data_IF_921337842416
#
_entry.id   IF_921337842416
#
_cell.length_a   1.000
_cell.length_b   1.000
_cell.length_c   1.000
_cell.angle_alpha   90.00
_cell.angle_beta   90.00
_cell.angle_gamma   90.00
#
_symmetry.space_group_name_H-M   'P 1'
#
loop_
_entity.id
_entity.type
_entity.pdbx_description
1 polymer ?
#
# COMPACT_ATOMS: atom_id res chain seq x y z
N UNK A 1 -8.96 50.48 8.97
CA UNK A 1 -7.40 50.25 9.11
C UNK A 1 -7.77 48.86 7.80
N UNK A 2 -6.51 49.11 6.75
CA UNK A 2 -6.60 48.17 6.11
C UNK A 2 -5.28 46.93 5.97
N UNK A 3 -6.05 45.57 6.35
CA UNK A 3 -5.03 44.80 6.18
C UNK A 3 -4.27 44.59 5.16
N UNK A 4 -2.44 44.59 5.31
CA UNK A 4 -1.95 44.32 4.40
C UNK A 4 -1.96 42.71 3.96
N UNK A 5 -2.31 42.31 2.96
CA UNK A 5 -1.87 40.86 2.65
C UNK A 5 -0.76 40.44 2.73
N UNK A 6 0.37 39.64 3.35
CA UNK A 6 1.53 39.44 3.26
C UNK A 6 1.83 38.06 2.31
N UNK A 7 2.23 39.07 1.44
CA UNK A 7 3.00 38.08 0.28
C UNK A 7 3.41 37.02 0.65
N UNK A 8 3.42 36.02 0.32
CA UNK A 8 3.87 34.56 0.71
C UNK A 8 5.36 34.30 -0.11
N UNK A 9 6.43 34.16 0.39
CA UNK A 9 7.59 34.05 -0.25
C UNK A 9 7.39 32.78 -0.89
N UNK A 10 7.89 32.65 -2.71
CA UNK A 10 7.39 31.93 -3.63
C UNK A 10 8.53 31.08 -3.38
N UNK A 11 9.52 31.29 -2.53
CA UNK A 11 10.71 29.96 -2.29
C UNK A 11 10.17 29.03 -1.26
N UNK A 12 9.74 30.03 0.03
CA UNK A 12 9.25 28.57 0.91
C UNK A 12 7.79 27.67 0.37
N UNK A 13 7.29 28.54 -0.18
CA UNK A 13 6.24 27.57 -1.16
C UNK A 13 6.43 26.19 -2.04
N UNK A 14 7.46 27.04 -2.81
CA UNK A 14 8.72 25.47 -3.62
C UNK A 14 9.15 24.12 -2.57
N UNK A 15 9.85 24.25 -1.31
CA UNK A 15 10.66 23.93 -0.28
C UNK A 15 9.48 23.14 -0.03
N UNK A 16 8.49 24.05 0.50
CA UNK A 16 6.76 22.66 1.02
C UNK A 16 6.60 21.81 -0.08
N UNK A 17 6.41 21.85 -1.16
CA UNK A 17 5.98 21.15 -2.55
C UNK A 17 6.75 20.13 -2.25
N UNK A 18 8.14 20.55 -2.02
CA UNK A 18 9.25 18.93 -2.63
C UNK A 18 9.23 18.03 -1.66
N UNK A 19 9.31 19.02 -0.26
CA UNK A 19 9.36 17.53 1.37
C UNK A 19 7.95 17.06 0.94
N UNK A 20 6.64 17.52 0.61
CA UNK A 20 5.53 16.69 0.28
C UNK A 20 6.07 15.65 -0.58
N UNK A 21 5.99 15.69 -2.01
CA UNK A 21 6.73 14.69 -2.61
C UNK A 21 7.87 13.46 -2.55
N UNK A 22 8.78 14.06 -1.33
CA UNK A 22 9.54 12.72 -1.09
C UNK A 22 8.95 12.25 -0.15
N UNK A 23 8.30 12.58 1.05
CA UNK A 23 7.01 11.84 1.54
C UNK A 23 6.07 11.07 1.12
N UNK A 24 5.68 11.24 -0.46
CA UNK A 24 4.77 10.66 -0.97
C UNK A 24 5.35 9.58 -1.50
N UNK A 25 6.55 9.47 -2.36
CA UNK A 25 7.78 8.75 -2.87
C UNK A 25 7.92 7.52 -1.70
N UNK A 26 8.36 8.17 -0.60
CA UNK A 26 8.67 7.19 0.75
C UNK A 26 7.59 6.44 1.06
N UNK A 27 6.59 6.70 1.38
CA UNK A 27 4.80 5.66 1.58
C UNK A 27 5.10 4.91 0.05
N UNK A 28 5.24 5.22 -0.97
CA UNK A 28 5.55 4.60 -1.77
C UNK A 28 5.91 3.33 -2.12
N UNK A 29 7.66 3.33 -1.34
CA UNK A 29 8.45 2.60 -1.04
C UNK A 29 8.07 1.40 -0.29
N UNK A 30 7.55 2.59 0.98
CA UNK A 30 7.44 1.50 2.28
C UNK A 30 6.36 0.73 1.62
N UNK A 31 4.94 1.04 0.82
CA UNK A 31 4.10 0.21 0.64
C UNK A 31 4.74 -1.44 -0.12
N UNK A 32 5.36 -0.82 -0.77
CA UNK A 32 5.74 -1.55 -1.99
C UNK A 32 6.61 -2.69 -1.03
N UNK A 33 7.61 -2.00 -0.15
CA UNK A 33 8.52 -3.15 0.67
C UNK A 33 7.34 -4.13 1.37
N UNK A 34 6.73 -3.70 2.31
CA UNK A 34 5.76 -4.01 2.85
C UNK A 34 4.65 -5.25 2.04
N UNK A 35 4.51 -4.60 0.94
CA UNK A 35 4.03 -5.86 -0.19
C UNK A 35 4.81 -6.94 -0.44
N UNK A 36 5.86 -7.13 -0.32
CA UNK A 36 7.36 -8.16 -0.57
C UNK A 36 6.61 -9.06 -1.38
N UNK A 37 7.22 -8.32 -2.76
CA UNK A 37 6.78 -8.62 -4.23
C UNK A 37 7.79 -9.72 -4.33
N UNK A 38 8.87 -10.02 -3.83
CA UNK A 38 9.69 -11.19 -4.30
C UNK A 38 9.45 -12.45 -3.46
N UNK A 39 9.46 -12.14 -2.08
CA UNK A 39 9.29 -12.95 -1.49
C UNK A 39 7.53 -13.54 -1.47
N UNK A 40 6.74 -13.25 -1.95
CA UNK A 40 5.08 -13.68 -2.28
C UNK A 40 5.47 -14.69 -3.25
N UNK A 41 6.37 -13.71 -4.40
CA UNK A 41 6.95 -14.79 -5.64
C UNK A 41 7.45 -16.43 -5.64
N UNK A 42 8.35 -15.89 -4.29
CA UNK A 42 8.95 -17.01 -4.34
C UNK A 42 8.08 -18.06 -3.57
N UNK A 43 7.20 -17.44 -2.63
CA UNK A 43 6.61 -18.43 -1.68
C UNK A 43 5.01 -19.08 -2.79
N UNK A 44 5.07 -18.69 -3.32
CA UNK A 44 4.37 -19.05 -4.99
C UNK A 44 4.75 -20.07 -5.88
N UNK A 45 5.78 -19.73 -5.55
CA UNK A 45 6.38 -20.84 -6.95
C UNK A 45 6.60 -22.54 -5.92
N UNK A 46 6.90 -22.14 -4.53
CA UNK A 46 7.08 -22.68 -3.96
C UNK A 46 5.87 -23.82 -3.43
N UNK A 47 4.85 -23.28 -2.99
CA UNK A 47 3.69 -23.71 -2.92
C UNK A 47 2.82 -24.68 -4.05
N UNK A 48 3.02 -23.86 -5.34
CA UNK A 48 2.79 -24.41 -6.39
C UNK A 48 3.30 -26.03 -6.70
N UNK A 49 4.53 -26.39 -6.61
CA UNK A 49 5.51 -27.11 -7.30
C UNK A 49 5.20 -27.98 -5.82
N UNK A 50 4.73 -27.75 -4.34
CA UNK A 50 4.66 -28.48 -3.02
C UNK A 50 3.40 -29.32 -3.27
N UNK A 51 1.79 -28.48 -3.28
CA UNK A 51 0.71 -29.02 -3.95
C UNK A 51 0.90 -29.36 -5.40
N UNK A 52 2.27 -29.36 -6.01
CA UNK A 52 1.71 -30.36 -7.56
C UNK A 52 0.75 -29.51 -8.44
N UNK A 53 0.37 -28.37 -8.33
CA UNK A 53 -0.60 -27.56 -9.25
C UNK A 53 -0.12 -26.96 -10.33
N UNK A 54 -1.06 -27.07 -11.32
CA UNK A 54 -0.50 -26.72 -12.68
C UNK A 54 -0.94 -25.08 -12.52
N UNK A 55 -0.15 -24.09 -13.09
CA UNK A 55 -1.08 -23.10 -13.56
C UNK A 55 -2.31 -22.41 -14.66
N UNK A 56 -2.90 -24.04 -15.05
CA UNK A 56 -4.13 -23.96 -15.53
C UNK A 56 -5.45 -24.20 -13.89
N UNK A 57 -4.99 -24.81 -13.16
CA UNK A 57 -5.47 -25.43 -12.27
C UNK A 57 -5.74 -24.09 -11.19
N UNK A 58 -5.17 -23.41 -11.31
CA UNK A 58 -4.91 -21.76 -10.71
C UNK A 58 -5.68 -20.90 -11.36
N UNK A 59 -5.32 -20.86 -12.48
CA UNK A 59 -6.75 -20.34 -13.01
C UNK A 59 -7.56 -21.22 -13.04
N UNK A 60 -7.96 -21.86 -13.09
CA UNK A 60 -9.46 -22.21 -13.00
C UNK A 60 -10.06 -21.70 -12.00
N UNK A 61 -9.64 -21.95 -10.51
CA UNK A 61 -9.94 -21.87 -9.01
C UNK A 61 -9.87 -20.59 -8.82
N UNK A 62 -8.86 -19.64 -9.18
CA UNK A 62 -9.10 -18.12 -9.23
C UNK A 62 -9.81 -17.58 -10.33
N UNK A 63 -10.17 -18.14 -11.30
CA UNK A 63 -10.75 -16.76 -12.52
C UNK A 63 -9.38 -16.30 -13.33
N UNK A 64 -8.43 -16.45 -12.91
CA UNK A 64 -7.04 -15.40 -13.78
C UNK A 64 -6.78 -16.09 -14.91
N UNK A 65 -6.28 -15.01 -15.81
CA UNK A 65 -5.88 -15.02 -16.92
C UNK A 65 -4.54 -15.94 -16.78
N UNK A 66 -4.59 -17.12 -17.79
CA UNK A 66 -3.27 -17.80 -17.44
C UNK A 66 -1.57 -17.15 -17.86
N UNK A 67 -1.99 -16.04 -19.03
CA UNK A 67 -0.62 -14.75 -19.06
C UNK A 67 -0.39 -14.13 -18.24
N UNK A 68 -1.05 -13.85 -17.27
CA UNK A 68 -0.94 -13.03 -16.00
C UNK A 68 -0.23 -13.70 -14.90
N UNK A 69 -0.42 -15.12 -15.21
CA UNK A 69 0.12 -15.98 -13.88
C UNK A 69 1.46 -15.94 -14.33
N UNK A 70 1.50 -16.79 -15.62
CA UNK A 70 2.68 -16.34 -15.98
C UNK A 70 4.11 -15.53 -16.42
N UNK A 71 3.73 -14.10 -16.61
CA UNK A 71 4.40 -13.07 -16.49
C UNK A 71 4.90 -12.99 -15.18
N UNK A 72 3.95 -13.20 -14.27
CA UNK A 72 4.04 -13.23 -12.52
C UNK A 72 5.66 -14.22 -12.64
N UNK A 73 5.39 -15.01 -13.09
CA UNK A 73 6.20 -16.49 -12.82
C UNK A 73 7.66 -16.38 -13.25
N UNK A 74 7.62 -15.51 -14.42
CA UNK A 74 8.74 -14.70 -14.88
C UNK A 74 9.46 -13.34 -14.68
N UNK A 75 8.84 -13.11 -13.64
CA UNK A 75 9.01 -11.50 -13.15
C UNK A 75 8.83 -10.08 -14.36
N UNK A 76 8.02 -10.57 -15.38
CA UNK A 76 7.69 -9.59 -16.26
C UNK A 76 6.64 -8.34 -15.98
N UNK A 77 5.97 -8.81 -14.68
CA UNK A 77 4.66 -8.67 -14.55
C UNK A 77 4.63 -8.53 -12.47
N UNK A 78 4.74 -7.36 -11.80
CA UNK A 78 4.12 -7.31 -10.34
C UNK A 78 2.27 -7.74 -10.42
N UNK A 79 2.76 -8.31 -9.63
CA UNK A 79 1.12 -8.57 -9.23
C UNK A 79 0.42 -7.48 -8.79
N UNK A 80 -0.80 -7.07 -8.94
CA UNK A 80 -1.52 -6.51 -7.82
C UNK A 80 -2.07 -6.50 -6.86
N UNK A 81 -1.87 -5.63 -5.87
CA UNK A 81 -2.57 -6.25 -4.40
C UNK A 81 -3.90 -7.42 -4.56
N UNK A 82 -4.88 -7.36 -5.14
CA UNK A 82 -6.35 -7.55 -5.19
C UNK A 82 -5.81 -9.22 -5.25
N UNK A 83 -4.69 -9.53 -6.10
CA UNK A 83 -4.37 -11.04 -6.77
C UNK A 83 -3.60 -11.25 -6.26
N UNK A 84 -2.46 -10.82 -5.10
CA UNK A 84 -1.57 -11.32 -4.34
C UNK A 84 -2.59 -11.96 -2.99
N UNK A 85 -3.88 -11.39 -2.76
CA UNK A 85 -4.58 -11.59 -1.52
C UNK A 85 -5.28 -13.02 -1.89
N UNK A 86 -5.84 -13.11 -2.95
CA UNK A 86 -6.53 -14.37 -3.71
C UNK A 86 -5.69 -15.84 -3.59
N UNK A 87 -4.45 -14.97 -4.11
CA UNK A 87 -3.10 -16.04 -4.07
C UNK A 87 -2.83 -16.83 -2.70
N UNK A 88 -2.71 -15.67 -2.02
CA UNK A 88 -2.33 -15.91 -0.21
C UNK A 88 -3.56 -16.99 -0.05
N UNK A 89 -4.77 -16.95 0.21
CA UNK A 89 -5.56 -17.10 0.94
C UNK A 89 -5.84 -18.28 0.11
N UNK A 90 -5.55 -18.64 -1.30
CA UNK A 90 -6.05 -20.01 -1.97
C UNK A 90 -4.63 -21.21 -1.77
N UNK A 91 -3.54 -20.35 -1.73
CA UNK A 91 -2.51 -21.26 -1.24
C UNK A 91 -1.71 -21.45 -0.21
N UNK A 92 -2.33 -21.18 1.40
CA UNK A 92 -2.37 -20.60 2.49
C UNK A 92 -0.98 -20.25 3.07
N UNK A 93 -0.52 -18.92 1.54
CA UNK A 93 0.94 -18.25 1.95
C UNK A 93 0.79 -17.38 3.06
N UNK A 94 1.51 -17.38 4.09
CA UNK A 94 1.92 -16.41 5.64
C UNK A 94 2.02 -15.29 4.56
N UNK A 95 1.25 -13.82 4.77
CA UNK A 95 1.45 -12.58 4.33
C UNK A 95 1.90 -11.27 5.71
N UNK A 96 2.42 -10.51 5.10
CA UNK A 96 2.68 -9.09 6.12
C UNK A 96 1.69 -8.35 6.36
N UNK A 97 1.04 -7.95 7.76
CA UNK A 97 -0.06 -7.69 7.99
C UNK A 97 -0.82 -6.25 7.30
N UNK A 98 0.63 -4.97 7.65
CA UNK A 98 0.33 -3.78 7.17
C UNK A 98 -0.26 -3.90 5.51
N UNK A 99 0.15 -4.04 4.94
CA UNK A 99 -0.09 -3.65 3.23
C UNK A 99 -1.55 -4.62 2.53
N UNK A 100 -1.48 -5.92 3.54
CA UNK A 100 -2.54 -6.53 3.09
C UNK A 100 -3.86 -7.14 4.25
N UNK A 101 -3.95 -6.46 5.34
CA UNK A 101 -4.97 -6.48 6.18
C UNK A 101 -5.96 -5.36 6.12
N UNK A 102 -7.32 -5.70 5.54
CA UNK A 102 -8.25 -5.11 4.97
C UNK A 102 -8.39 -4.47 6.82
N UNK A 103 -9.48 -3.37 6.57
CA UNK A 103 -9.84 -2.35 7.82
C UNK A 103 -11.25 -3.37 8.56
N UNK A 104 -12.15 -2.65 9.09
CA UNK A 104 -13.25 -3.40 9.65
C UNK A 104 -14.40 -3.35 8.56
N UNK A 105 -14.25 -2.63 7.50
CA UNK A 105 -15.47 -2.62 6.23
C UNK A 105 -14.51 -3.40 5.45
N UNK A 106 -13.65 -4.72 5.21
CA UNK A 106 -13.00 -4.84 4.39
C UNK A 106 -12.66 -4.54 3.38
N UNK A 107 -11.97 -2.98 3.13
CA UNK A 107 -11.33 -2.47 2.58
C UNK A 107 -10.13 -2.36 2.96
N UNK A 108 -9.11 -2.88 1.70
CA UNK A 108 -7.46 -2.92 1.78
C UNK A 108 -6.68 -1.64 1.66
N UNK A 109 -5.42 -1.48 2.37
CA UNK A 109 -4.60 -0.29 2.39
C UNK A 109 -4.47 -0.31 0.82
N UNK A 110 -4.62 1.35 0.31
CA UNK A 110 -3.95 1.63 -0.99
C UNK A 110 -2.79 2.15 -0.80
N UNK A 111 -2.08 2.79 0.60
CA UNK A 111 -0.84 2.95 0.56
C UNK A 111 -0.27 2.99 2.50
N UNK A 112 1.18 3.04 2.13
CA UNK A 112 1.13 3.54 4.05
C UNK A 112 2.13 4.33 3.85
N UNK A 113 2.01 5.57 5.19
CA UNK A 113 2.67 6.33 5.83
C UNK A 113 2.87 6.16 6.70
N UNK A 114 4.41 7.20 7.30
CA UNK A 114 4.68 7.37 8.31
C UNK A 114 3.74 8.67 9.21
N UNK A 115 3.91 8.78 10.24
CA UNK A 115 3.22 9.99 10.88
C UNK A 115 4.02 11.11 11.41
N UNK A 116 3.76 12.30 10.79
CA UNK A 116 4.43 13.94 11.12
C UNK A 116 4.37 14.05 12.64
N UNK A 117 4.03 13.68 13.48
CA UNK A 117 3.26 14.02 14.95
C UNK A 117 4.78 12.96 15.57
N UNK A 118 3.89 11.77 15.74
CA UNK A 118 4.70 10.58 16.57
C UNK A 118 5.45 9.56 15.73
N UNK A 119 5.85 9.81 13.98
CA UNK A 119 6.62 8.99 13.17
C UNK A 119 6.37 7.17 13.02
N UNK A 120 5.12 6.73 14.06
CA UNK A 120 4.24 5.81 13.61
C UNK A 120 3.41 5.44 12.51
N UNK A 121 4.00 4.11 11.67
CA UNK A 121 3.70 3.42 10.60
C UNK A 121 1.74 3.62 10.51
N UNK A 122 1.42 3.83 9.55
CA UNK A 122 -0.21 3.80 9.57
C UNK A 122 -0.66 3.26 7.83
N UNK A 123 -2.03 2.68 7.79
CA UNK A 123 -2.50 2.35 6.51
C UNK A 123 -3.20 3.67 5.91
N UNK A 124 -3.26 3.87 4.51
CA UNK A 124 -4.29 4.53 3.90
C UNK A 124 -5.44 3.62 3.29
N UNK A 125 -6.67 3.56 3.74
CA UNK A 125 -7.68 3.17 3.05
C UNK A 125 -8.26 3.33 1.86
N UNK A 126 -8.86 4.94 1.71
CA UNK A 126 -9.07 5.72 0.89
C UNK A 126 -8.29 6.84 -0.22
N UNK A 127 -8.70 7.29 -1.40
CA UNK A 127 -7.59 7.89 -1.79
C UNK A 127 -7.43 9.62 -1.31
N UNK A 128 -9.24 9.90 -0.66
CA UNK A 128 -9.22 11.12 -0.08
C UNK A 128 -8.42 11.01 0.96
N UNK A 129 -7.99 10.16 1.50
CA UNK A 129 -7.12 10.37 2.92
C UNK A 129 -5.50 10.07 2.26
N UNK A 130 -5.22 10.63 1.07
CA UNK A 130 -3.90 10.66 0.33
C UNK A 130 -2.80 11.50 0.95
N UNK A 131 -3.50 13.16 1.29
CA UNK A 131 -3.02 13.97 2.27
C UNK A 131 -3.12 13.62 3.39
N UNK A 132 -3.67 12.49 4.26
CA UNK A 132 -3.90 12.27 5.96
C UNK A 132 -2.09 12.10 5.82
N UNK A 133 -1.48 12.90 6.81
CA UNK A 133 0.18 12.88 7.28
C UNK A 133 0.25 12.49 8.74
N UNK A 134 -1.25 12.63 9.05
CA UNK A 134 -1.02 12.05 10.94
C UNK A 134 -1.93 10.75 11.16
N UNK A 135 -1.69 10.05 12.16
CA UNK A 135 -2.30 8.40 12.37
C UNK A 135 -3.66 9.04 13.08
N UNK A 136 -4.40 7.88 13.73
CA UNK A 136 -5.23 7.92 13.96
C UNK A 136 -5.57 8.69 14.94
N UNK A 137 -4.48 8.15 16.21
CA UNK A 137 -4.47 8.96 17.61
C UNK A 137 -4.03 10.19 17.66
N UNK A 138 -2.70 11.00 16.68
CA UNK A 138 -2.33 12.11 16.57
C UNK A 138 -3.37 13.09 15.53
N UNK A 139 -4.49 12.25 14.90
CA UNK A 139 -5.45 13.10 14.58
C UNK A 139 -6.43 13.79 15.60
N UNK A 140 -7.14 12.81 16.58
CA UNK A 140 -8.15 13.46 17.80
C UNK A 140 -7.46 14.11 18.63
N UNK A 141 -6.29 14.21 18.79
CA UNK A 141 -5.40 15.00 19.87
C UNK A 141 -5.84 16.30 19.60
N UNK A 142 -6.26 16.97 18.25
CA UNK A 142 -5.99 18.34 17.33
C UNK A 142 -7.80 18.37 17.47
N UNK A 143 -8.32 17.89 17.85
CA UNK A 143 -9.93 18.37 17.89
C UNK A 143 -10.46 19.33 18.85
N UNK A 144 -10.89 19.96 18.80
CA UNK A 144 -11.49 20.88 19.81
C UNK A 144 -12.13 20.34 19.90
N UNK A 145 -12.37 20.15 21.53
CA UNK A 145 -13.23 19.46 22.09
C UNK A 145 -14.25 20.34 22.09
N UNK A 146 -15.60 19.74 21.86
CA UNK A 146 -17.10 20.55 21.40
C UNK A 146 -17.13 20.83 22.81
#
# INVERSE_FOLDING_TARGET
MRVRARKENPKSRQSSLNYERKRVLQGALLFEKYRDIDGFLASLKERIKDRGLSVKQIQINLGFNKKVIYSWLRNEKIPSQKYQVAVCEYLDIPYHKLALTPNEQGDYPCGIRACTVCGCEFALFKKINYGQMKCCSCRQLNSPSK
#
